data_IF_253662286927
#
_entry.id   IF_253662286927
#
_cell.length_a   1.000
_cell.length_b   1.000
_cell.length_c   1.000
_cell.angle_alpha   90.00
_cell.angle_beta   90.00
_cell.angle_gamma   90.00
#
_symmetry.space_group_name_H-M   'P 1'
#
loop_
_entity.id
_entity.type
_entity.pdbx_description
1 polymer ?
#
# COMPACT_ATOMS: atom_id res chain seq x y z
N UNK A 1 -21.00 0.18 2.92
CA UNK A 1 -20.26 0.47 1.34
C UNK A 1 -18.60 0.22 1.54
N UNK A 2 -18.31 0.36 -0.07
CA UNK A 2 -16.79 -0.37 -0.18
C UNK A 2 -15.86 1.03 0.29
N UNK A 3 -14.46 0.37 0.79
CA UNK A 3 -13.36 0.95 1.06
C UNK A 3 -12.84 1.56 -0.12
N UNK A 4 -13.05 0.85 -1.14
CA UNK A 4 -12.09 1.00 -2.22
C UNK A 4 -13.42 0.66 -3.76
N UNK A 5 -13.33 1.34 -4.34
CA UNK A 5 -14.15 1.26 -5.83
C UNK A 5 -13.61 1.52 -6.85
N UNK A 6 -13.16 1.08 -7.70
CA UNK A 6 -12.71 1.06 -8.69
C UNK A 6 -13.92 1.53 -9.90
N UNK A 7 -14.10 2.45 -10.98
CA UNK A 7 -15.29 2.29 -11.99
C UNK A 7 -14.60 2.40 -13.48
N UNK A 8 -14.25 1.59 -14.59
CA UNK A 8 -14.20 1.86 -15.39
C UNK A 8 -12.85 2.16 -15.81
N UNK A 9 -11.74 1.68 -14.89
CA UNK A 9 -10.38 2.16 -14.80
C UNK A 9 -9.66 2.12 -15.94
N UNK A 10 -8.90 3.03 -16.90
CA UNK A 10 -7.93 2.50 -17.97
C UNK A 10 -6.72 3.11 -17.73
N UNK A 11 -6.01 2.60 -18.18
CA UNK A 11 -4.13 3.24 -18.11
C UNK A 11 -3.59 2.89 -19.17
N UNK A 12 -3.06 4.08 -19.90
CA UNK A 12 -2.23 3.91 -20.94
C UNK A 12 -0.93 4.61 -20.75
N UNK A 13 0.28 4.11 -20.92
CA UNK A 13 1.59 4.57 -20.83
C UNK A 13 2.31 5.00 -21.97
N UNK A 14 2.39 5.71 -23.00
CA UNK A 14 3.11 6.65 -24.24
C UNK A 14 4.55 6.32 -24.05
N UNK A 15 5.37 5.20 -24.43
CA UNK A 15 6.77 5.07 -24.91
C UNK A 15 6.92 5.17 -25.98
N UNK A 16 7.66 6.48 -26.16
CA UNK A 16 8.13 7.20 -27.70
C UNK A 16 7.27 6.61 -28.30
N UNK A 17 7.24 6.12 -30.11
CA UNK A 17 6.19 5.32 -31.08
C UNK A 17 5.18 4.29 -30.54
N UNK A 18 5.45 3.71 -29.00
CA UNK A 18 4.39 2.64 -28.54
C UNK A 18 3.36 3.19 -27.29
N UNK A 19 2.35 2.54 -27.90
CA UNK A 19 0.98 2.44 -26.98
C UNK A 19 1.14 1.35 -25.87
N UNK A 20 0.95 1.60 -24.50
CA UNK A 20 1.15 0.26 -23.77
C UNK A 20 -0.38 0.35 -23.03
N UNK A 21 -1.51 -0.25 -22.91
CA UNK A 21 -2.32 -0.09 -22.33
C UNK A 21 -2.43 -1.33 -21.33
N UNK A 22 -2.16 -0.70 -20.51
CA UNK A 22 -1.74 -1.37 -18.86
C UNK A 22 -2.92 -1.67 -18.38
N UNK A 23 -3.90 -0.88 -17.96
CA UNK A 23 -5.14 -1.06 -17.50
C UNK A 23 -6.60 -0.90 -18.75
N UNK A 24 -6.99 -1.64 -18.80
CA UNK A 24 -8.00 -1.53 -19.92
C UNK A 24 -9.73 -1.82 -19.24
N UNK A 25 -10.70 -1.08 -19.05
CA UNK A 25 -11.99 -1.01 -18.71
C UNK A 25 -12.09 -1.55 -17.02
N UNK A 26 -11.54 -1.82 -16.46
CA UNK A 26 -11.15 -2.26 -15.00
C UNK A 26 -12.18 -2.20 -13.94
N UNK A 27 -12.99 -2.81 -13.30
CA UNK A 27 -14.04 -2.24 -12.38
C UNK A 27 -14.13 -3.55 -11.25
N UNK A 28 -14.16 -2.58 -9.70
CA UNK A 28 -13.82 -4.03 -9.05
C UNK A 28 -14.30 -3.08 -7.21
N UNK A 29 -14.63 -3.50 -6.19
CA UNK A 29 -14.82 -3.03 -4.95
C UNK A 29 -14.05 -4.24 -4.13
N UNK A 30 -13.57 -3.75 -2.98
CA UNK A 30 -13.38 -4.06 -1.97
C UNK A 30 -13.52 -3.32 -0.48
N UNK A 31 -14.14 -4.24 0.13
CA UNK A 31 -14.62 -3.61 1.86
C UNK A 31 -13.99 -3.74 2.42
N UNK A 32 -14.11 -2.77 3.76
CA UNK A 32 -12.79 -2.82 4.69
C UNK A 32 -12.82 -4.37 5.58
N UNK A 33 -11.18 -4.27 6.01
CA UNK A 33 -11.09 -5.42 6.37
C UNK A 33 -10.81 -6.69 5.66
N UNK A 34 -11.09 -6.84 4.36
CA UNK A 34 -10.59 -7.70 3.65
C UNK A 34 -8.55 -8.01 3.23
N UNK A 35 -8.34 -8.95 3.53
CA UNK A 35 -7.02 -9.54 2.69
C UNK A 35 -6.96 -9.98 0.91
N UNK A 36 -6.83 -8.73 0.62
CA UNK A 36 -6.99 -8.59 -1.27
C UNK A 36 -5.41 -9.02 -1.79
N UNK A 37 -5.55 -10.37 -2.90
CA UNK A 37 -4.51 -10.26 -3.84
C UNK A 37 -4.83 -9.71 -5.27
N UNK A 38 -4.60 -8.89 -6.00
CA UNK A 38 -4.53 -8.25 -7.12
C UNK A 38 -3.33 -9.28 -8.24
N UNK A 39 -3.88 -10.40 -8.51
CA UNK A 39 -2.92 -11.40 -8.95
C UNK A 39 -3.08 -11.53 -10.80
N UNK A 40 -1.69 -12.02 -11.02
CA UNK A 40 -1.66 -11.87 -12.80
C UNK A 40 -0.27 -12.21 -12.90
N UNK A 41 0.37 -13.04 -14.62
CA UNK A 41 1.40 -12.59 -14.73
C UNK A 41 2.25 -11.64 -14.79
N UNK A 42 3.66 -11.36 -14.51
CA UNK A 42 4.52 -9.73 -15.17
C UNK A 42 3.96 -9.10 -16.58
N UNK A 43 3.89 -7.86 -16.33
CA UNK A 43 3.32 -7.21 -17.07
C UNK A 43 1.75 -6.86 -16.99
N UNK A 44 1.16 -7.84 -16.02
CA UNK A 44 -0.14 -7.94 -16.70
C UNK A 44 -0.98 -6.43 -16.19
N UNK A 45 -0.10 -5.45 -15.40
CA UNK A 45 -1.30 -4.36 -14.68
C UNK A 45 -1.54 -4.17 -13.72
N UNK A 46 -0.71 -5.01 -12.69
CA UNK A 46 -1.12 -5.14 -10.74
C UNK A 46 -0.51 -4.12 -10.17
N UNK A 47 0.87 -3.76 -10.76
CA UNK A 47 1.41 -2.78 -9.89
C UNK A 47 0.74 -1.31 -10.58
N UNK A 48 0.04 -1.22 -11.68
CA UNK A 48 -0.39 0.00 -12.05
C UNK A 48 -1.79 0.19 -11.54
N UNK A 49 -2.33 -1.21 -11.07
CA UNK A 49 -3.29 -1.16 -10.57
C UNK A 49 -3.18 -0.32 -9.25
N UNK A 50 -2.19 -1.15 -8.65
CA UNK A 50 -1.78 -0.62 -7.25
C UNK A 50 -1.55 0.97 -7.30
N UNK A 51 -0.59 1.29 -7.85
CA UNK A 51 -0.19 2.73 -7.96
C UNK A 51 -1.66 3.86 -8.53
N UNK A 52 -2.42 3.08 -8.53
CA UNK A 52 -4.02 4.27 -8.81
C UNK A 52 -4.70 4.14 -7.92
N UNK A 53 -4.61 2.82 -7.22
CA UNK A 53 -5.19 3.18 -5.60
C UNK A 53 -4.18 3.58 -4.48
N UNK A 54 -2.98 3.89 -5.06
CA UNK A 54 -2.35 4.10 -3.92
C UNK A 54 -2.02 5.81 -4.36
N UNK A 55 -2.61 6.40 -5.51
CA UNK A 55 -2.61 7.63 -6.00
C UNK A 55 -1.63 8.46 -5.94
N UNK A 56 -0.72 7.68 -6.65
CA UNK A 56 0.73 7.54 -7.22
C UNK A 56 0.47 7.51 -8.58
N UNK A 57 -0.18 7.15 -9.34
CA UNK A 57 -0.43 7.91 -10.70
C UNK A 57 -2.07 7.80 -11.07
N UNK A 58 -1.61 8.51 -12.35
CA UNK A 58 -3.35 9.35 -12.56
C UNK A 58 -3.75 8.04 -14.04
N UNK A 59 -4.80 7.28 -13.37
CA UNK A 59 -6.11 6.89 -14.84
C UNK A 59 -6.16 8.24 -15.85
N UNK A 60 -6.22 7.36 -16.97
CA UNK A 60 -6.83 8.13 -18.25
C UNK A 60 -8.13 8.44 -18.29
N UNK A 61 -8.89 7.28 -17.62
CA UNK A 61 -10.32 7.27 -17.24
C UNK A 61 -10.84 6.27 -16.12
N UNK A 62 -12.05 6.68 -15.96
CA UNK A 62 -12.69 5.77 -14.85
C UNK A 62 -13.10 6.88 -13.65
N UNK A 63 -12.99 6.05 -12.48
CA UNK A 63 -13.44 6.33 -10.98
C UNK A 63 -12.60 5.84 -9.86
N UNK A 64 -12.00 6.64 -9.08
CA UNK A 64 -11.42 6.38 -8.30
C UNK A 64 -12.25 6.72 -6.99
N UNK A 65 -12.56 5.78 -6.01
CA UNK A 65 -13.33 6.05 -4.93
C UNK A 65 -12.87 5.53 -3.90
N UNK A 66 -12.18 6.28 -2.71
CA UNK A 66 -11.65 5.64 -1.40
C UNK A 66 -12.42 6.40 -0.53
N UNK A 67 -12.92 5.14 0.36
CA UNK A 67 -13.55 5.42 1.72
C UNK A 67 -14.70 6.56 1.40
N UNK A 68 -15.52 6.32 0.34
CA UNK A 68 -16.54 7.41 -0.11
C UNK A 68 -16.26 8.64 -1.11
N UNK A 69 -14.67 8.45 -1.08
CA UNK A 69 -14.45 10.15 -1.49
C UNK A 69 -13.92 9.73 -3.07
N UNK A 70 -14.55 10.49 -3.71
CA UNK A 70 -14.04 10.51 -5.12
C UNK A 70 -12.91 11.41 -5.48
N UNK A 71 -11.95 10.62 -5.73
CA UNK A 71 -10.66 11.56 -5.71
C UNK A 71 -10.72 11.92 -6.82
N UNK A 72 -10.87 11.78 -7.85
CA UNK A 72 -10.90 12.52 -9.09
C UNK A 72 -11.88 13.51 -10.04
N UNK A 73 -13.39 13.77 -9.02
CA UNK A 73 -14.46 14.11 -9.09
C UNK A 73 -14.46 15.58 -10.19
N UNK A 74 -13.44 16.68 -10.18
CA UNK A 74 -13.31 17.77 -10.60
C UNK A 74 -12.48 17.47 -11.24
N UNK A 75 -11.82 16.64 -11.97
CA UNK A 75 -10.37 16.49 -13.00
C UNK A 75 -10.95 16.11 -14.39
N UNK A 76 -10.91 16.58 -15.05
CA UNK A 76 -10.45 15.68 -16.53
C UNK A 76 -9.68 14.80 -16.43
N UNK A 77 -9.55 13.94 -16.70
CA UNK A 77 -8.37 12.91 -16.67
C UNK A 77 -8.27 12.87 -18.57
N UNK A 78 -9.08 13.02 -19.27
CA UNK A 78 -8.56 12.72 -20.51
C UNK A 78 -8.07 14.04 -21.13
N UNK A 79 -7.51 14.80 -20.77
CA UNK A 79 -6.56 15.86 -21.02
C UNK A 79 -5.59 16.12 -19.98
N UNK A 80 -5.72 15.87 -18.64
CA UNK A 80 -4.70 16.15 -17.89
C UNK A 80 -3.68 14.66 -17.51
N UNK A 81 -2.51 15.17 -18.07
CA UNK A 81 -1.02 14.32 -18.36
C UNK A 81 -0.32 13.74 -17.54
N UNK A 82 -0.30 14.99 -16.38
CA UNK A 82 0.55 15.19 -15.31
C UNK A 82 -0.34 15.61 -13.73
N UNK A 83 0.27 15.07 -12.88
CA UNK A 83 -0.84 15.92 -11.55
C UNK A 83 -0.52 16.98 -11.72
N UNK A 84 -1.40 18.48 -11.51
CA UNK A 84 -1.47 19.60 -11.10
C UNK A 84 -0.72 19.85 -9.77
N UNK A 85 -0.64 20.93 -9.42
CA UNK A 85 0.22 21.21 -7.99
C UNK A 85 -0.95 21.30 -7.09
N UNK A 86 -2.24 21.73 -7.73
CA UNK A 86 -3.42 21.70 -6.79
C UNK A 86 -3.75 20.38 -7.02
N UNK A 87 -4.08 19.31 -7.51
CA UNK A 87 -4.34 18.55 -6.98
C UNK A 87 -3.22 17.51 -6.21
N UNK A 88 -2.47 17.70 -6.63
CA UNK A 88 -0.85 16.83 -5.85
C UNK A 88 -1.08 16.86 -4.24
N UNK A 89 -1.38 18.34 -3.48
CA UNK A 89 -1.71 18.54 -2.61
C UNK A 89 -2.34 17.84 -1.83
N UNK A 90 -3.60 17.75 -2.25
CA UNK A 90 -4.84 16.90 -2.48
C UNK A 90 -4.53 15.46 -2.24
N UNK A 91 -4.07 14.89 -3.04
CA UNK A 91 -3.49 13.61 -3.04
C UNK A 91 -2.71 13.41 -2.09
N UNK A 92 -1.83 14.24 -1.78
CA UNK A 92 -0.71 13.83 -0.38
C UNK A 92 -1.46 13.97 0.57
N UNK A 93 -2.76 14.49 1.07
CA UNK A 93 -3.45 14.38 1.88
C UNK A 93 -4.22 12.99 2.32
N UNK A 94 -4.89 12.90 0.90
CA UNK A 94 -5.53 11.62 1.01
C UNK A 94 -4.90 10.30 1.48
N UNK A 95 -3.52 10.50 0.29
CA UNK A 95 -2.75 9.56 0.69
C UNK A 95 -2.03 9.45 2.17
N UNK A 96 -1.63 10.31 2.82
CA UNK A 96 -1.68 10.28 4.55
C UNK A 96 -2.37 9.69 5.40
N UNK A 97 -4.12 9.96 4.65
CA UNK A 97 -4.71 9.94 5.32
C UNK A 97 -5.62 8.38 5.17
N UNK A 98 -5.28 7.72 4.48
CA UNK A 98 -6.02 6.59 4.05
C UNK A 98 -5.06 5.29 3.84
N UNK A 99 -3.82 5.88 3.38
CA UNK A 99 -3.17 4.42 2.38
C UNK A 99 -1.73 4.51 3.24
N UNK A 100 -1.35 3.16 3.72
CA UNK A 100 -0.17 3.13 4.13
C UNK A 100 0.49 2.50 2.97
N UNK A 101 2.03 2.16 2.66
CA UNK A 101 2.74 1.55 1.84
C UNK A 101 3.70 0.55 2.24
N UNK A 102 3.59 -0.66 1.92
CA UNK A 102 4.82 -1.47 2.03
C UNK A 102 5.33 -2.35 0.61
N UNK A 103 7.15 -1.52 0.45
CA UNK A 103 7.24 -2.14 -0.76
C UNK A 103 8.38 -3.12 -0.94
N UNK A 104 8.61 -3.49 -2.34
CA UNK A 104 9.74 -4.94 -2.39
C UNK A 104 10.52 -4.76 -2.25
N UNK A 105 11.55 -3.57 -2.14
CA UNK A 105 13.01 -2.87 -1.58
C UNK A 105 12.55 -2.25 -0.11
N UNK A 106 11.43 -2.26 0.73
CA UNK A 106 11.51 -1.95 1.81
C UNK A 106 11.54 -0.04 1.92
N UNK A 107 11.99 0.53 1.19
CA UNK A 107 12.43 1.38 1.52
C UNK A 107 12.55 2.60 2.55
N UNK A 108 13.58 1.88 3.25
CA UNK A 108 13.89 2.40 4.44
C UNK A 108 14.69 3.56 4.72
N UNK A 109 14.59 4.33 5.45
CA UNK A 109 15.71 5.56 5.31
C UNK A 109 17.01 5.36 6.05
N UNK A 110 18.24 5.08 5.36
CA UNK A 110 19.64 4.13 6.00
C UNK A 110 20.01 5.07 7.39
N UNK A 111 20.02 6.25 7.24
CA UNK A 111 20.34 6.81 8.68
C UNK A 111 19.64 6.81 9.64
N UNK A 112 18.51 6.38 9.54
CA UNK A 112 17.65 6.35 10.61
C UNK A 112 17.39 5.10 11.59
N UNK A 113 17.19 4.60 12.51
CA UNK A 113 17.17 3.56 13.18
C UNK A 113 15.75 2.51 13.10
N UNK A 114 15.40 1.76 13.53
CA UNK A 114 14.15 0.86 13.52
C UNK A 114 13.08 2.15 13.76
N UNK A 115 13.37 2.18 15.22
CA UNK A 115 11.99 3.04 15.86
C UNK A 115 11.91 4.25 14.88
N UNK A 116 12.82 5.24 14.56
CA UNK A 116 12.94 6.26 13.91
C UNK A 116 12.28 6.30 12.37
N UNK A 117 12.06 5.47 11.40
CA UNK A 117 12.15 5.12 10.17
C UNK A 117 10.47 4.68 10.56
N UNK A 118 9.64 3.99 11.76
CA UNK A 118 8.77 3.41 12.08
C UNK A 118 7.72 4.55 12.09
N UNK A 119 8.52 5.62 13.05
CA UNK A 119 8.12 6.85 13.40
C UNK A 119 7.36 7.87 12.22
N UNK A 120 8.56 8.10 11.01
CA UNK A 120 8.62 8.87 9.98
C UNK A 120 7.30 9.61 9.72
N UNK A 121 6.47 8.43 9.92
CA UNK A 121 5.16 9.25 9.08
C UNK A 121 4.52 10.36 9.48
N UNK A 122 4.96 9.95 10.95
CA UNK A 122 3.57 10.64 12.20
C UNK A 122 4.62 11.95 12.38
N UNK A 123 6.03 12.23 11.96
CA UNK A 123 6.51 13.51 11.53
C UNK A 123 6.33 14.05 10.52
N UNK A 124 6.22 13.70 9.59
CA UNK A 124 6.06 14.41 8.51
C UNK A 124 5.22 15.00 7.91
N UNK A 125 3.68 13.88 8.81
CA UNK A 125 2.54 14.47 9.32
C UNK A 125 1.21 13.65 9.98
N UNK A 126 0.73 13.56 10.64
CA UNK A 126 -0.26 12.77 11.27
C UNK A 126 -1.87 12.89 10.62
N UNK A 127 -2.36 11.62 10.85
CA UNK A 127 -3.33 11.06 10.05
C UNK A 127 -4.65 10.91 11.12
N UNK A 128 -5.89 11.81 10.74
CA UNK A 128 -6.64 11.93 11.45
C UNK A 128 -6.79 10.79 12.97
N UNK A 129 -6.87 9.51 12.58
CA UNK A 129 -6.60 8.41 13.33
C UNK A 129 -5.44 8.75 14.60
N UNK A 130 -4.13 9.74 13.76
CA UNK A 130 -3.41 9.93 15.07
C UNK A 130 -3.07 11.31 15.62
N UNK A 131 -3.79 11.88 14.77
CA UNK A 131 -3.97 13.58 15.45
C UNK A 131 -4.43 13.84 16.81
N UNK A 132 -5.57 13.47 17.06
CA UNK A 132 -6.20 12.63 18.28
C UNK A 132 -5.31 12.36 19.37
N UNK A 133 -4.06 11.82 19.08
CA UNK A 133 -3.32 10.99 20.21
C UNK A 133 -2.05 12.13 20.34
N UNK A 134 -2.21 11.84 22.32
CA UNK A 134 -0.70 12.41 22.54
C UNK A 134 0.35 12.13 22.08
N UNK A 135 1.73 12.52 22.77
CA UNK A 135 2.66 11.96 22.97
C UNK A 135 3.05 10.72 23.61
N UNK A 136 2.32 10.26 24.88
CA UNK A 136 2.34 9.35 25.43
C UNK A 136 1.85 8.61 24.72
N UNK A 137 0.49 8.07 24.32
CA UNK A 137 -0.41 7.44 23.26
C UNK A 137 0.47 7.30 22.10
N UNK A 138 1.29 7.98 20.99
CA UNK A 138 2.20 7.83 20.22
C UNK A 138 3.21 6.79 20.69
N UNK A 139 3.69 7.28 21.77
CA UNK A 139 4.77 6.51 22.24
C UNK A 139 4.63 4.80 22.27
N UNK A 140 3.50 4.54 22.81
CA UNK A 140 2.71 3.43 23.56
C UNK A 140 2.28 2.94 22.12
N UNK A 141 1.90 3.29 21.05
CA UNK A 141 1.24 2.52 19.81
C UNK A 141 2.74 2.54 18.90
N UNK A 142 3.38 2.95 19.54
CA UNK A 142 5.17 2.21 18.79
C UNK A 142 5.51 1.44 19.17
N UNK A 143 5.38 1.44 20.45
CA UNK A 143 6.03 0.36 21.23
C UNK A 143 5.26 -0.42 20.93
N UNK A 144 4.15 -0.75 21.14
CA UNK A 144 3.62 -2.17 20.79
C UNK A 144 3.35 -2.57 18.90
N UNK A 145 3.50 -1.41 18.39
CA UNK A 145 3.89 -2.32 16.94
C UNK A 145 5.08 -2.66 16.85
N UNK A 146 6.35 -1.99 17.15
CA UNK A 146 7.84 -3.15 17.19
C UNK A 146 7.83 -4.03 18.01
N UNK A 147 6.68 -4.09 19.12
CA UNK A 147 6.88 -5.80 20.01
C UNK A 147 5.97 -6.45 18.99
N UNK A 148 4.50 -6.14 18.23
CA UNK A 148 4.11 -7.44 17.54
C UNK A 148 4.86 -7.28 16.64
N UNK A 149 5.81 -6.54 15.43
CA UNK A 149 6.33 -7.13 14.38
C UNK A 149 7.64 -7.58 15.24
N UNK A 150 8.18 -7.62 16.21
CA UNK A 150 9.29 -9.16 16.76
C UNK A 150 10.56 -8.24 16.93
N UNK A 151 10.44 -6.51 16.78
CA UNK A 151 11.73 -6.18 16.59
C UNK A 151 12.30 -5.19 18.36
N UNK A 152 11.69 -5.92 19.30
CA UNK A 152 12.16 -4.92 20.79
C UNK A 152 13.60 -4.63 20.65
N UNK A 153 14.20 -6.39 20.52
CA UNK A 153 15.65 -5.78 20.85
C UNK A 153 16.64 -4.92 19.53
N UNK A 154 16.00 -4.71 18.47
CA UNK A 154 16.66 -4.02 17.42
C UNK A 154 16.07 -2.56 17.02
N UNK A 155 15.63 -2.01 18.28
CA UNK A 155 14.81 -0.68 18.42
C UNK A 155 16.21 0.47 17.72
N UNK A 156 17.65 0.23 18.61
CA UNK A 156 18.43 1.50 17.67
C UNK A 156 19.24 1.10 16.53
N UNK A 157 18.77 -0.16 16.41
CA UNK A 157 19.90 -1.22 14.78
C UNK A 157 19.15 -0.22 13.41
N UNK A 158 20.40 0.15 12.77
CA UNK A 158 20.00 0.87 11.19
C UNK A 158 19.50 -0.49 10.47
N UNK A 159 18.93 0.25 8.91
CA UNK A 159 18.46 -1.16 8.06
C UNK A 159 20.15 -1.87 7.46
N UNK A 160 21.05 -1.24 7.82
CA UNK A 160 21.98 -2.15 7.56
C UNK A 160 22.48 -3.56 7.90
N UNK A 161 22.26 -3.28 9.01
CA UNK A 161 22.42 -4.34 10.58
C UNK A 161 21.30 -5.00 10.70
N UNK A 162 20.53 -5.11 9.76
CA UNK A 162 19.40 -5.72 9.77
C UNK A 162 19.13 -7.08 8.60
N UNK A 163 18.53 -8.23 9.11
CA UNK A 163 18.38 -8.65 7.83
C UNK A 163 17.27 -8.38 6.94
N UNK A 164 16.91 -9.25 5.59
CA UNK A 164 16.01 -9.01 4.91
C UNK A 164 14.63 -9.22 5.29
N UNK A 165 14.27 -10.05 5.97
CA UNK A 165 13.02 -10.08 6.89
C UNK A 165 12.82 -8.95 8.03
N UNK A 166 14.02 -8.77 8.93
CA UNK A 166 13.58 -7.82 9.85
C UNK A 166 13.43 -6.54 8.99
N UNK A 167 14.29 -5.80 7.83
CA UNK A 167 13.82 -4.77 7.21
C UNK A 167 12.50 -5.11 6.35
N UNK A 168 11.86 -5.52 6.09
CA UNK A 168 10.41 -6.00 5.90
C UNK A 168 9.43 -5.55 7.07
N UNK A 169 9.79 -6.40 8.48
CA UNK A 169 8.92 -5.81 9.10
C UNK A 169 8.83 -4.60 9.65
N UNK A 170 10.24 -3.88 9.70
CA UNK A 170 10.24 -2.02 10.00
C UNK A 170 9.24 -1.41 8.75
N UNK A 171 9.18 -1.79 7.45
CA UNK A 171 8.40 -1.57 6.60
C UNK A 171 6.96 -1.77 7.15
N UNK A 172 6.37 -2.94 7.23
CA UNK A 172 5.40 -3.02 7.72
C UNK A 172 4.71 -1.93 9.15
N UNK A 173 5.30 -2.47 10.01
CA UNK A 173 5.03 -1.15 11.09
C UNK A 173 5.10 -0.26 10.65
N UNK A 174 5.83 0.28 9.67
CA UNK A 174 6.18 1.74 9.46
C UNK A 174 4.40 2.42 8.57
N UNK A 175 4.27 1.23 7.74
CA UNK A 175 3.10 1.44 6.72
C UNK A 175 1.97 1.79 7.81
N UNK A 176 1.83 0.78 9.21
CA UNK A 176 0.31 0.81 10.04
C UNK A 176 0.94 1.91 11.22
N UNK A 177 1.43 2.65 11.14
CA UNK A 177 2.12 3.58 12.15
C UNK A 177 0.80 4.86 12.42
N UNK A 178 0.51 5.43 11.11
CA UNK A 178 -0.76 6.22 10.93
C UNK A 178 -2.04 5.65 11.17
N UNK A 179 -2.15 4.45 11.40
CA UNK A 179 -3.32 3.96 11.48
C UNK A 179 -4.42 3.95 10.37
N UNK A 180 -3.82 3.89 9.36
CA UNK A 180 -4.90 4.01 8.25
C UNK A 180 -5.31 3.02 7.72
N UNK A 181 -6.68 3.11 6.80
CA UNK A 181 -7.44 1.73 6.51
C UNK A 181 -7.08 1.00 6.08
N UNK A 182 -6.03 1.35 4.78
CA UNK A 182 -5.79 0.57 3.49
C UNK A 182 -4.58 0.27 3.57
N UNK A 183 -3.32 -0.86 3.88
CA UNK A 183 -2.20 -1.13 3.09
C UNK A 183 -2.08 -1.43 1.99
N UNK A 184 -1.40 -0.70 1.06
CA UNK A 184 -0.51 -1.37 -0.27
C UNK A 184 0.24 -1.92 0.08
N UNK A 185 0.53 -3.20 -0.61
CA UNK A 185 1.79 -4.37 -0.47
C UNK A 185 2.31 -4.60 -2.03
N UNK A 186 3.37 -4.22 -2.47
CA UNK A 186 3.67 -4.55 -3.70
C UNK A 186 4.60 -5.05 -3.50
N UNK A 187 4.91 -6.81 -4.20
CA UNK A 187 5.56 -8.41 -4.02
C UNK A 187 6.42 -8.23 -2.70
N UNK A 188 5.40 -8.33 -1.36
CA UNK A 188 6.01 -7.81 0.03
C UNK A 188 7.25 -9.17 0.40
N UNK A 189 7.01 -9.90 -0.40
CA UNK A 189 8.04 -11.17 0.11
C UNK A 189 8.99 -11.39 -1.18
N UNK A 190 8.65 -10.81 -2.57
CA UNK A 190 9.85 -11.27 -3.66
C UNK A 190 11.62 -11.15 -3.28
N UNK A 191 11.66 -10.17 -2.14
CA UNK A 191 13.18 -10.24 -1.66
C UNK A 191 13.73 -11.17 -0.56
N UNK A 192 12.52 -12.01 -0.75
CA UNK A 192 12.68 -12.72 1.08
C UNK A 192 13.20 -14.39 1.07
N UNK A 193 13.61 -14.66 1.79
CA UNK A 193 13.58 -16.56 1.29
C UNK A 193 12.71 -17.12 1.76
N UNK A 194 12.33 -18.43 1.30
CA UNK A 194 10.63 -18.74 1.76
C UNK A 194 10.09 -19.01 3.33
N UNK A 195 11.35 -19.54 4.46
CA UNK A 195 11.09 -19.06 5.93
C UNK A 195 10.48 -17.83 5.66
N UNK A 196 11.21 -16.99 5.89
CA UNK A 196 10.91 -15.44 6.16
C UNK A 196 9.96 -14.51 5.61
N UNK A 197 9.75 -15.32 3.91
CA UNK A 197 8.44 -14.75 3.35
C UNK A 197 7.01 -15.25 3.91
N UNK A 198 7.00 -16.90 4.73
CA UNK A 198 5.67 -17.16 4.86
C UNK A 198 5.49 -16.49 6.39
N UNK A 199 6.38 -16.05 7.10
CA UNK A 199 6.43 -15.44 8.86
C UNK A 199 5.87 -14.19 8.45
N UNK A 200 6.04 -13.50 7.52
CA UNK A 200 6.27 -11.68 6.90
C UNK A 200 4.37 -11.90 6.75
N UNK A 201 4.21 -12.78 5.54
CA UNK A 201 2.39 -13.16 5.48
C UNK A 201 1.81 -13.54 6.38
N UNK A 202 2.17 -14.41 7.01
CA UNK A 202 1.64 -14.87 8.85
C UNK A 202 1.44 -13.65 9.79
N UNK A 203 2.20 -12.99 9.56
CA UNK A 203 2.49 -11.60 10.15
C UNK A 203 1.33 -10.40 9.93
N UNK A 204 1.06 -10.46 8.83
CA UNK A 204 0.36 -9.36 7.51
C UNK A 204 -1.44 -9.61 7.87
N UNK A 205 -1.43 -11.18 7.73
CA UNK A 205 -2.75 -11.45 8.26
C UNK A 205 -3.10 -11.37 9.74
N UNK A 206 -2.09 -11.59 10.53
CA UNK A 206 -2.41 -11.48 12.21
C UNK A 206 -2.59 -9.87 12.22
N UNK A 207 -2.05 -8.91 11.64
CA UNK A 207 -2.19 -7.73 11.85
C UNK A 207 -3.43 -7.14 11.04
N UNK A 208 -4.10 -8.00 10.14
CA UNK A 208 -5.30 -7.77 9.29
C UNK A 208 -6.42 -8.09 10.08
N UNK A 209 -6.33 -9.14 11.13
CA UNK A 209 -7.41 -9.37 12.06
C UNK A 209 -7.25 -8.94 13.04
N UNK A 210 -6.58 -8.39 13.66
CA UNK A 210 -6.47 -7.90 14.99
C UNK A 210 -6.58 -6.18 14.87
N UNK A 211 -6.17 -5.37 13.69
CA UNK A 211 -6.20 -4.05 13.11
C UNK A 211 -7.43 -3.63 12.69
N UNK A 212 -8.09 -4.99 11.96
CA UNK A 212 -9.13 -4.26 10.78
C UNK A 212 -8.85 -3.50 9.82
N UNK A 213 -7.12 -3.90 10.00
CA UNK A 213 -6.98 -3.07 8.35
C UNK A 213 -6.96 -3.75 7.33
N UNK A 214 -7.75 -3.23 6.15
CA UNK A 214 -7.24 -3.50 4.72
C UNK A 214 -6.10 -3.89 4.08
N UNK A 215 -5.94 -5.01 3.68
CA UNK A 215 -4.59 -5.47 3.09
C UNK A 215 -4.48 -5.54 1.49
N UNK A 216 -3.74 -4.82 0.42
CA UNK A 216 -4.33 -5.06 -0.55
C UNK A 216 -2.87 -5.48 -1.50
N UNK A 217 -2.44 -6.28 -2.16
CA UNK A 217 -1.26 -7.04 -2.24
C UNK A 217 -1.68 -6.88 -4.06
N UNK A 218 -0.06 -6.47 -4.50
CA UNK A 218 -0.18 -6.42 -6.16
C UNK A 218 1.42 -8.24 -5.89
N UNK A 219 0.57 -9.31 -6.72
CA UNK A 219 1.93 -10.57 -6.48
C UNK A 219 1.52 -11.30 -7.66
N UNK A 220 2.48 -12.00 -7.57
CA UNK A 220 2.36 -13.32 -8.23
C UNK A 220 2.34 -15.05 -7.58
N UNK A 221 2.78 -14.37 -6.38
CA UNK A 221 2.92 -15.33 -5.36
C UNK A 221 1.38 -16.00 -5.06
N UNK A 222 1.45 -17.20 -5.19
CA UNK A 222 0.69 -18.22 -4.81
C UNK A 222 -0.04 -18.43 -3.33
N UNK A 223 0.74 -18.17 -2.73
CA UNK A 223 0.56 -18.17 -1.07
C UNK A 223 -0.13 -17.55 -0.47
N UNK A 224 0.21 -15.90 -1.24
CA UNK A 224 -0.70 -15.15 -1.17
C UNK A 224 -2.20 -15.17 -1.64
N UNK A 225 -1.76 -15.55 -2.94
CA UNK A 225 -3.49 -15.72 -3.75
C UNK A 225 -3.94 -17.34 -2.59
N UNK A 226 -3.86 -17.65 -1.52
CA UNK A 226 -3.93 -18.69 -1.02
C UNK A 226 -4.67 -18.33 0.57
N UNK A 227 -3.92 -17.23 0.83
CA UNK A 227 -4.31 -16.65 1.87
C UNK A 227 -5.41 -15.36 1.90
N UNK A 228 -5.64 -15.27 0.62
CA UNK A 228 -6.43 -14.06 0.29
C UNK A 228 -7.93 -14.57 0.59
N UNK A 229 -8.68 -13.53 1.16
CA UNK A 229 -10.08 -13.80 1.50
C UNK A 229 -10.68 -13.20 -0.13
N UNK A 230 -9.92 -12.23 -0.96
CA UNK A 230 -10.67 -11.91 -1.79
C UNK A 230 -9.57 -11.77 -2.98
N UNK A 231 -9.98 -11.93 -4.47
CA UNK A 231 -8.85 -12.52 -5.39
C UNK A 231 -9.36 -11.61 -6.66
N UNK A 232 -8.08 -10.83 -6.99
CA UNK A 232 -9.19 -9.51 -8.20
C UNK A 232 -7.49 -10.49 -9.47
N UNK A 233 -8.03 -10.86 -10.39
CA UNK A 233 -7.26 -11.55 -11.35
C UNK A 233 -7.57 -10.89 -12.52
N UNK A 234 -5.85 -10.48 -13.16
CA UNK A 234 -5.59 -9.33 -14.10
C UNK A 234 -4.87 -10.28 -15.00
N UNK A 235 -5.33 -10.27 -16.23
CA UNK A 235 -4.60 -10.65 -17.35
C UNK A 235 -4.44 -9.44 -18.45
N UNK A 236 -3.38 -9.03 -19.30
CA UNK A 236 -3.24 -8.18 -20.38
C UNK A 236 -3.93 -6.51 -19.76
N UNK A 237 -4.22 -6.09 -19.08
CA UNK A 237 -4.96 -4.96 -18.82
C UNK A 237 -5.96 -5.67 -18.05
N UNK A 238 -6.72 -6.58 -18.23
CA UNK A 238 -8.44 -6.75 -18.15
C UNK A 238 -8.51 -7.60 -16.86
N UNK A 239 -9.32 -7.80 -16.09
CA UNK A 239 -10.17 -8.57 -15.37
C UNK A 239 -10.19 -10.03 -16.19
N UNK A 240 -9.95 -11.71 -15.48
CA UNK A 240 -10.32 -12.63 -16.08
C UNK A 240 -10.93 -13.15 -14.85
#
# INVERSE_FOLDING_TARGET
MPLVELKNISKIYQMDKVQVRAVDDVSFTIEKGEFVAISGPSGSGKSTLLNIIGLTDLPNSGKVILNGIDVYKDINLTTTKTIPLSLDSKLTDLRRQQLGFVFQTFNLIPVLNVYENIQLPLEIGASPATQTMNKKELTQWTDYLVETVGLTDWKKHKPSELSGGQRQRVAIARALITKCPIILADEPTANLDSTNGDQILELMQKLNKELQTTFIFSTHDSKIVQMSNHVIKIRDGKLV
#
